data_IF_033955352247
#
_entry.id   IF_033955352247
#
_cell.length_a   1.000
_cell.length_b   1.000
_cell.length_c   1.000
_cell.angle_alpha   90.00
_cell.angle_beta   90.00
_cell.angle_gamma   90.00
#
_symmetry.space_group_name_H-M   'P 1'
#
loop_
_entity.id
_entity.type
_entity.pdbx_description
1 polymer ?
#
# COMPACT_ATOMS: atom_id res chain seq x y z
N UNK A 1 -16.26 13.16 -0.61
CA UNK A 1 -15.37 13.05 0.51
C UNK A 1 -15.39 12.77 1.75
N UNK A 2 -16.11 12.79 2.31
CA UNK A 2 -16.99 12.98 3.79
C UNK A 2 -16.93 11.86 4.82
N UNK A 3 -16.67 11.24 4.34
CA UNK A 3 -16.15 9.96 5.11
C UNK A 3 -14.79 9.51 5.70
N UNK A 4 -13.54 10.68 5.76
CA UNK A 4 -12.64 10.02 5.76
C UNK A 4 -12.24 10.52 7.23
N UNK A 5 -11.61 9.23 8.17
CA UNK A 5 -10.95 9.18 9.17
C UNK A 5 -10.31 10.37 9.41
N UNK A 6 -10.58 11.31 10.71
CA UNK A 6 -9.72 12.22 10.85
C UNK A 6 -8.29 12.34 10.85
N UNK A 7 -7.53 12.96 10.30
CA UNK A 7 -5.87 12.12 10.04
C UNK A 7 -4.95 12.64 11.29
N UNK A 8 -5.33 13.17 12.39
CA UNK A 8 -5.13 13.69 13.63
C UNK A 8 -5.49 12.20 14.32
N UNK A 9 -6.25 11.50 13.86
CA UNK A 9 -6.85 10.09 14.81
C UNK A 9 -6.08 8.72 14.00
N UNK A 10 -6.25 8.64 12.60
CA UNK A 10 -5.82 7.66 11.72
C UNK A 10 -4.12 7.67 11.51
N UNK A 11 -3.91 8.88 11.90
CA UNK A 11 -2.13 9.51 11.86
C UNK A 11 -1.25 8.63 12.99
N UNK A 12 -2.09 9.28 14.65
CA UNK A 12 -1.46 8.35 15.72
C UNK A 12 -1.71 6.82 15.93
N UNK A 13 -3.04 6.71 15.59
CA UNK A 13 -3.34 5.26 15.97
C UNK A 13 -1.93 4.27 14.59
N UNK A 14 -1.99 4.73 13.30
CA UNK A 14 -0.59 4.34 12.39
C UNK A 14 0.60 4.31 13.47
N UNK A 15 0.92 5.38 13.89
CA UNK A 15 2.16 5.85 14.54
C UNK A 15 2.43 4.66 15.79
N UNK A 16 1.30 4.19 16.27
CA UNK A 16 1.34 3.40 17.49
C UNK A 16 1.43 2.14 17.18
N UNK A 17 0.60 1.49 15.91
CA UNK A 17 0.79 0.52 15.02
C UNK A 17 2.53 0.06 14.87
N UNK A 18 3.27 1.46 14.33
CA UNK A 18 4.65 0.68 14.09
C UNK A 18 5.84 1.20 15.47
N UNK A 19 4.90 1.87 16.21
CA UNK A 19 5.86 1.53 17.25
C UNK A 19 5.75 0.54 18.01
N UNK A 20 4.43 -0.26 18.38
CA UNK A 20 3.84 -1.21 18.80
C UNK A 20 5.09 -2.79 17.80
N UNK A 21 4.96 -2.37 17.11
CA UNK A 21 5.42 -3.68 15.64
C UNK A 21 6.67 -3.72 16.58
N UNK A 22 7.89 -2.32 16.78
CA UNK A 22 9.14 -1.89 16.67
C UNK A 22 9.15 -2.58 18.31
N UNK A 23 8.54 -2.33 19.01
CA UNK A 23 8.90 -2.17 20.46
C UNK A 23 8.56 -4.18 20.64
N UNK A 24 7.76 -4.48 20.23
CA UNK A 24 7.10 -5.72 20.78
C UNK A 24 8.11 -7.33 20.22
N UNK A 25 8.18 -6.87 18.70
CA UNK A 25 8.78 -7.70 17.83
C UNK A 25 9.60 -7.77 16.79
N UNK A 26 10.79 -5.78 17.06
CA UNK A 26 11.56 -5.64 16.81
C UNK A 26 11.50 -5.65 15.38
N UNK A 27 10.17 -5.70 14.31
CA UNK A 27 9.80 -5.84 13.16
C UNK A 27 9.89 -5.13 12.80
N UNK A 28 9.92 -4.73 11.09
CA UNK A 28 9.13 -3.07 10.22
C UNK A 28 8.03 -3.49 9.50
N UNK A 29 6.83 -2.34 9.60
CA UNK A 29 5.55 -2.73 9.03
C UNK A 29 5.71 -2.65 7.54
N UNK A 30 5.94 -3.06 7.02
CA UNK A 30 5.95 -3.58 5.34
C UNK A 30 5.60 -4.65 4.61
N UNK A 31 3.95 -4.25 4.12
CA UNK A 31 3.80 -5.01 2.83
C UNK A 31 4.44 -6.05 1.98
N UNK A 32 5.77 -5.72 1.62
CA UNK A 32 5.95 -6.05 0.63
C UNK A 32 7.08 -7.77 1.35
N UNK A 33 7.16 -7.81 2.46
CA UNK A 33 7.94 -8.60 3.36
C UNK A 33 6.37 -9.63 3.43
N UNK A 34 5.49 -9.23 3.77
CA UNK A 34 4.16 -9.60 4.06
C UNK A 34 4.02 -10.46 3.07
N UNK A 35 3.81 -9.73 1.69
CA UNK A 35 3.34 -10.68 0.81
C UNK A 35 4.39 -11.63 0.65
N UNK A 36 5.70 -11.32 0.54
CA UNK A 36 7.22 -12.21 0.48
C UNK A 36 6.72 -13.82 1.50
N UNK A 37 6.57 -13.72 2.62
CA UNK A 37 6.73 -14.54 3.46
C UNK A 37 5.30 -15.59 3.21
N UNK A 38 4.41 -14.93 2.71
CA UNK A 38 3.03 -15.66 2.40
C UNK A 38 2.98 -16.42 1.12
N UNK A 39 3.97 -16.06 -0.14
CA UNK A 39 4.44 -16.60 -1.16
C UNK A 39 5.30 -17.93 -0.91
N UNK A 40 6.02 -17.65 0.33
CA UNK A 40 7.68 -18.45 0.78
C UNK A 40 6.39 -19.30 1.83
N UNK A 41 5.23 -19.54 1.75
CA UNK A 41 4.33 -20.26 3.15
C UNK A 41 5.20 -20.18 4.48
N UNK A 42 5.33 -18.89 4.56
CA UNK A 42 6.17 -18.68 6.07
C UNK A 42 5.00 -18.25 7.41
N UNK A 43 4.09 -19.12 7.12
CA UNK A 43 2.75 -18.75 7.91
C UNK A 43 3.23 -18.28 9.82
N UNK A 44 4.19 -18.47 10.28
CA UNK A 44 4.65 -18.48 11.37
C UNK A 44 5.31 -16.84 11.42
N UNK A 45 5.53 -16.47 10.54
CA UNK A 45 5.83 -14.82 10.39
C UNK A 45 4.79 -13.48 10.99
N UNK A 46 5.42 -12.75 11.72
CA UNK A 46 4.17 -11.87 11.90
C UNK A 46 3.82 -10.61 10.54
N UNK A 47 4.51 -10.70 9.69
CA UNK A 47 4.18 -10.42 8.14
C UNK A 47 3.27 -11.00 7.81
N UNK A 48 3.40 -12.54 7.61
CA UNK A 48 2.24 -13.20 7.32
C UNK A 48 0.86 -13.13 7.66
N UNK A 49 1.06 -12.77 8.96
CA UNK A 49 -0.19 -12.35 9.95
C UNK A 49 -0.83 -10.63 9.40
N UNK A 50 0.37 -9.94 9.44
CA UNK A 50 -0.09 -8.74 8.60
C UNK A 50 -0.71 -8.90 7.60
N UNK A 51 -0.46 -9.84 6.39
CA UNK A 51 -1.07 -10.06 5.56
C UNK A 51 -2.64 -10.12 5.74
N UNK A 52 -2.94 -11.32 6.45
CA UNK A 52 -4.18 -11.68 7.12
C UNK A 52 -4.89 -10.94 7.54
N UNK A 53 -4.33 -9.75 8.47
CA UNK A 53 -5.30 -9.10 9.06
C UNK A 53 -5.65 -7.76 8.20
N UNK A 54 -4.78 -7.63 7.02
CA UNK A 54 -4.72 -6.53 6.24
C UNK A 54 -5.85 -6.89 4.73
N UNK A 55 -6.24 -8.03 5.06
CA UNK A 55 -7.17 -8.48 3.91
C UNK A 55 -8.44 -8.32 4.69
N UNK A 56 -8.51 -9.44 5.83
CA UNK A 56 -9.36 -9.19 6.84
C UNK A 56 -10.19 -7.89 6.78
N UNK A 57 -9.32 -6.83 7.31
CA UNK A 57 -9.44 -5.74 7.82
C UNK A 57 -10.71 -4.85 6.25
N UNK A 58 -9.55 -4.80 5.20
CA UNK A 58 -9.99 -4.28 3.91
C UNK A 58 -11.51 -4.91 3.67
N UNK A 59 -11.49 -6.50 4.16
CA UNK A 59 -13.23 -6.93 4.00
C UNK A 59 -13.95 -6.56 5.00
N UNK A 60 -13.71 -6.81 6.20
CA UNK A 60 -14.43 -5.66 7.10
C UNK A 60 -15.05 -4.56 7.06
N UNK A 61 -14.22 -3.45 6.87
CA UNK A 61 -14.54 -2.47 6.10
C UNK A 61 -15.75 -1.88 5.24
N UNK A 62 -15.24 -3.04 3.81
CA UNK A 62 -15.86 -3.45 2.71
C UNK A 62 -16.98 -3.57 2.71
N UNK A 63 -17.55 -4.13 4.03
CA UNK A 63 -18.77 -4.75 4.10
C UNK A 63 -19.43 -4.08 5.43
N UNK A 64 -19.29 -3.36 5.95
CA UNK A 64 -19.61 -2.25 7.28
C UNK A 64 -20.03 -0.69 6.53
N UNK A 65 -18.38 -0.09 6.16
CA UNK A 65 -19.01 1.43 5.90
C UNK A 65 -18.77 2.03 4.56
N UNK A 66 -18.74 0.72 3.17
CA UNK A 66 -18.90 1.05 1.91
C UNK A 66 -19.02 0.06 1.22
N UNK A 67 -19.86 -0.13 -0.14
CA UNK A 67 -20.03 -0.59 -1.04
C UNK A 67 -18.87 -1.24 -1.36
N UNK A 68 -18.61 -2.55 -2.44
CA UNK A 68 -17.73 -3.04 -2.59
C UNK A 68 -17.51 -2.07 -4.47
N UNK A 69 -17.47 -0.62 -4.38
CA UNK A 69 -17.69 0.02 -5.73
C UNK A 69 -15.95 -0.34 -5.71
N UNK A 70 -15.67 -0.38 -7.28
CA UNK A 70 -14.55 -1.11 -8.02
C UNK A 70 -13.28 -0.25 -7.93
N UNK A 71 -12.74 -0.63 -8.84
CA UNK A 71 -11.37 0.45 -9.07
C UNK A 71 -12.14 1.65 -9.06
N UNK A 72 -12.92 2.32 -8.76
CA UNK A 72 -13.28 3.91 -8.83
C UNK A 72 -12.99 4.31 -10.82
N UNK A 73 -12.36 5.51 -10.62
CA UNK A 73 -11.87 5.90 -11.70
C UNK A 73 -11.76 5.07 -13.27
N UNK A 74 -11.27 3.31 -12.96
CA UNK A 74 -10.22 2.62 -13.67
C UNK A 74 -11.94 1.95 -14.11
N UNK A 75 -12.61 1.48 -13.29
CA UNK A 75 -14.31 0.98 -13.62
C UNK A 75 -14.86 2.13 -14.54
N UNK A 76 -14.81 3.63 -13.91
CA UNK A 76 -15.57 4.33 -14.45
C UNK A 76 -15.39 4.32 -16.20
N UNK A 77 -13.69 4.95 -16.00
CA UNK A 77 -12.80 4.93 -17.43
C UNK A 77 -13.45 3.61 -18.34
N UNK A 78 -13.10 2.42 -18.27
CA UNK A 78 -13.10 1.13 -18.91
C UNK A 78 -14.24 0.67 -18.58
N UNK A 79 -15.64 1.02 -19.45
CA UNK A 79 -17.07 0.59 -19.64
C UNK A 79 -17.44 -0.17 -20.03
N UNK A 80 -18.25 -1.43 -19.70
CA UNK A 80 -18.96 -2.29 -20.86
C UNK A 80 -17.71 -2.98 -21.77
N UNK A 81 -17.99 -3.08 -23.01
CA UNK A 81 -17.18 -4.14 -23.53
C UNK A 81 -15.29 -4.23 -23.70
N UNK A 82 -14.86 -3.21 -22.64
CA UNK A 82 -13.59 -2.70 -22.79
C UNK A 82 -13.18 -3.09 -21.38
N UNK A 83 -14.17 -3.37 -20.39
CA UNK A 83 -13.59 -3.76 -19.47
C UNK A 83 -12.42 -4.61 -18.89
N UNK A 84 -12.49 -5.80 -19.85
CA UNK A 84 -11.23 -6.74 -20.00
C UNK A 84 -10.34 -5.91 -19.75
N UNK A 85 -9.71 -4.97 -20.14
CA UNK A 85 -8.51 -4.54 -20.23
C UNK A 85 -7.92 -3.88 -18.77
N UNK A 86 -8.86 -4.02 -17.94
CA UNK A 86 -8.60 -3.47 -16.34
C UNK A 86 -7.69 -4.71 -16.08
N UNK A 87 -7.89 -6.20 -16.43
CA UNK A 87 -7.17 -7.57 -15.30
C UNK A 87 -5.71 -7.74 -16.20
N UNK A 88 -5.55 -6.96 -17.38
CA UNK A 88 -3.62 -6.83 -17.71
C UNK A 88 -3.01 -5.54 -17.46
N UNK A 89 -3.87 -4.68 -17.10
CA UNK A 89 -3.33 -3.34 -16.07
C UNK A 89 -3.33 -3.66 -15.12
N UNK A 90 -4.01 -4.46 -14.06
CA UNK A 90 -3.34 -4.51 -12.76
C UNK A 90 -2.31 -5.48 -12.52
N UNK A 91 -2.64 -6.39 -13.30
CA UNK A 91 -1.52 -7.57 -13.70
C UNK A 91 0.22 -6.87 -14.00
N UNK A 92 0.11 -5.92 -14.93
CA UNK A 92 1.72 -5.38 -15.39
C UNK A 92 1.75 -4.47 -14.41
N UNK A 93 0.97 -3.75 -13.66
CA UNK A 93 1.15 -2.44 -13.05
C UNK A 93 1.54 -3.02 -11.18
N UNK A 94 0.62 -4.09 -10.89
CA UNK A 94 1.20 -5.42 -9.67
C UNK A 94 2.31 -5.28 -10.09
N UNK A 95 3.14 -6.21 -10.75
CA UNK A 95 4.25 -6.74 -11.41
C UNK A 95 5.27 -5.30 -11.05
N UNK A 96 5.24 -4.25 -11.64
CA UNK A 96 6.14 -3.61 -11.84
C UNK A 96 6.18 -2.86 -10.23
N UNK A 97 5.27 -2.91 -9.44
CA UNK A 97 5.33 -1.71 -8.11
C UNK A 97 6.16 -3.35 -7.47
N UNK A 98 5.95 -4.34 -7.28
CA UNK A 98 6.82 -5.63 -6.70
C UNK A 98 8.02 -5.48 -7.22
N UNK A 99 8.43 -5.36 -8.26
CA UNK A 99 10.15 -5.05 -8.92
C UNK A 99 10.30 -3.84 -8.32
N UNK A 100 9.57 -2.94 -8.33
CA UNK A 100 10.31 -1.09 -7.62
C UNK A 100 9.76 -1.49 -6.33
N UNK A 101 8.99 -2.28 -5.63
CA UNK A 101 9.34 -2.26 -4.00
C UNK A 101 10.85 -3.08 -3.43
N UNK A 102 11.02 -4.45 -4.21
CA UNK A 102 12.23 -4.69 -4.74
C UNK A 102 13.42 -4.22 -4.96
N UNK A 103 13.41 -3.51 -5.56
CA UNK A 103 15.16 -2.80 -6.28
C UNK A 103 14.66 -1.71 -4.67
N UNK A 104 14.08 -0.94 -4.78
CA UNK A 104 14.47 0.02 -2.97
C UNK A 104 14.20 -0.58 -1.80
N UNK A 105 14.28 -1.92 -1.44
CA UNK A 105 14.52 -2.71 -0.19
C UNK A 105 13.49 -2.69 0.50
N UNK A 106 12.00 -2.16 0.29
CA UNK A 106 11.06 -1.91 0.86
C UNK A 106 9.77 -0.92 0.04
N UNK A 107 8.94 -1.22 0.44
CA UNK A 107 7.69 -0.80 0.04
C UNK A 107 7.19 0.66 1.04
N UNK A 108 6.45 1.90 0.49
CA UNK A 108 5.66 3.05 0.90
C UNK A 108 5.20 2.90 2.01
N UNK A 109 5.03 1.99 2.94
CA UNK A 109 5.06 1.52 4.27
C UNK A 109 6.16 0.99 4.97
N UNK A 110 6.86 0.43 4.55
CA UNK A 110 7.83 0.07 4.85
C UNK A 110 9.33 1.82 5.10
N UNK A 111 9.91 2.24 3.65
CA UNK A 111 10.25 3.18 4.11
C UNK A 111 9.64 4.57 4.16
N UNK A 112 8.30 4.47 4.01
CA UNK A 112 7.75 5.97 4.52
C UNK A 112 7.29 6.38 6.24
N UNK A 113 6.74 4.36 6.27
CA UNK A 113 6.47 4.94 7.80
C UNK A 113 7.57 4.57 8.81
N UNK A 114 7.77 3.26 8.85
CA UNK A 114 8.73 2.87 9.68
C UNK A 114 10.37 3.19 9.27
N UNK A 115 10.55 3.37 7.78
CA UNK A 115 11.98 3.92 7.81
C UNK A 115 12.04 5.36 8.05
N UNK A 116 11.50 6.13 7.50
CA UNK A 116 11.28 7.21 8.04
C UNK A 116 11.29 7.76 9.55
N UNK A 117 10.35 7.48 10.18
CA UNK A 117 10.67 7.27 12.09
C UNK A 117 11.51 7.27 12.38
N UNK A 118 12.41 5.84 11.91
CA UNK A 118 14.00 5.70 12.25
C UNK A 118 14.76 7.02 11.69
N UNK A 119 14.49 7.63 11.20
CA UNK A 119 15.76 8.70 10.55
C UNK A 119 16.55 8.41 9.21
N UNK A 120 15.87 7.10 8.83
CA UNK A 120 16.90 6.50 7.80
C UNK A 120 17.41 7.85 6.54
N UNK A 121 18.24 8.15 6.17
CA UNK A 121 19.07 8.80 4.82
C UNK A 121 17.92 8.01 3.45
N UNK A 122 18.34 6.82 3.62
CA UNK A 122 18.03 6.30 2.66
C UNK A 122 16.65 5.98 2.41
N UNK A 123 15.31 6.00 3.59
CA UNK A 123 14.52 5.77 3.62
C UNK A 123 13.77 6.94 3.12
N UNK A 124 14.45 8.43 3.96
CA UNK A 124 13.58 9.50 3.04
C UNK A 124 14.28 9.80 1.62
N UNK A 125 15.09 9.32 0.88
CA UNK A 125 15.30 9.37 -0.51
C UNK A 125 14.55 8.55 -0.94
N UNK A 126 14.36 7.13 -0.81
CA UNK A 126 13.61 6.89 -1.20
C UNK A 126 11.51 6.90 -1.49
N UNK A 127 11.44 7.19 -0.12
CA UNK A 127 9.92 8.10 0.22
C UNK A 127 9.84 9.21 -1.04
N UNK A 128 10.86 9.95 -1.01
CA UNK A 128 10.79 11.57 -1.94
C UNK A 128 10.45 10.87 -3.38
N UNK A 129 11.83 10.00 -3.86
CA UNK A 129 11.25 9.19 -5.35
C UNK A 129 9.97 8.81 -5.12
N UNK A 130 9.59 7.94 -4.59
CA UNK A 130 7.92 7.19 -4.97
C UNK A 130 6.78 8.25 -5.09
N UNK A 131 6.70 9.51 -3.85
CA UNK A 131 5.95 10.65 -4.44
C UNK A 131 5.85 11.59 -5.20
N UNK A 132 7.27 11.68 -5.26
CA UNK A 132 8.07 12.93 -6.87
C UNK A 132 7.39 12.18 -7.80
N UNK A 133 7.55 10.75 -8.13
CA UNK A 133 6.82 9.94 -9.04
C UNK A 133 6.18 9.93 -9.58
N UNK A 134 5.23 9.58 -8.56
CA UNK A 134 3.50 9.58 -8.41
C UNK A 134 3.31 10.79 -8.35
N UNK A 135 3.26 12.12 -8.55
CA UNK A 135 3.08 13.13 -8.45
C UNK A 135 2.82 13.52 -9.75
N UNK A 136 4.15 13.64 -10.60
CA UNK A 136 4.61 13.76 -11.62
C UNK A 136 3.69 12.60 -12.58
N UNK A 137 3.88 11.45 -12.27
CA UNK A 137 2.83 10.87 -13.44
C UNK A 137 1.39 11.23 -13.14
N UNK A 138 0.97 11.39 -11.96
CA UNK A 138 -0.72 11.96 -11.89
C UNK A 138 -0.62 13.53 -13.03
N UNK A 139 -0.03 14.36 -12.38
CA UNK A 139 -0.17 15.71 -13.66
C UNK A 139 -0.24 14.82 -15.16
N UNK A 140 1.05 14.28 -15.62
CA UNK A 140 1.17 13.53 -16.65
C UNK A 140 -0.15 13.41 -16.98
N UNK A 141 -0.76 12.15 -16.54
CA UNK A 141 -2.03 11.50 -17.12
C UNK A 141 -3.44 12.77 -17.41
N UNK A 142 -3.20 13.77 -16.07
CA UNK A 142 -4.34 14.66 -16.16
C UNK A 142 -4.36 15.32 -17.46
N UNK A 143 -2.87 16.02 -17.65
CA UNK A 143 -2.28 16.20 -18.57
C UNK A 143 -3.03 16.16 -20.38
N UNK A 144 -3.06 14.85 -20.52
CA UNK A 144 -3.14 14.07 -21.47
C UNK A 144 -4.80 13.65 -21.59
N UNK A 145 -5.48 13.73 -20.72
CA UNK A 145 -6.78 13.45 -20.73
C UNK A 145 -8.05 14.90 -20.75
#
# INVERSE_FOLDING_TARGET
MDDQLAWYVGGPVLGLCVVALRWLLNERLGATRAWADAVAARFGSVHAWLLVGLIFGGVVFGLVASPLDGYGWLTDTFTGGTQWVIVPVLIVSGALIGYGARLASGCTSGNGLSGNAALSPASLVATGTFFGTAIAVSFAIEAVI
#
